data_IF_043126651694
#
_entry.id   IF_043126651694
#
_cell.length_a   1.000
_cell.length_b   1.000
_cell.length_c   1.000
_cell.angle_alpha   90.00
_cell.angle_beta   90.00
_cell.angle_gamma   90.00
#
_symmetry.space_group_name_H-M   'P 1'
#
loop_
_entity.id
_entity.type
_entity.pdbx_description
1 polymer ?
#
# COMPACT_ATOMS: atom_id res chain seq x y z
N UNK A 1 10.07 40.44 4.29
CA UNK A 1 9.70 39.43 3.41
C UNK A 1 9.39 38.10 3.75
N UNK A 2 8.64 37.66 4.62
CA UNK A 2 8.45 36.36 4.78
C UNK A 2 7.84 35.72 3.30
N UNK A 3 8.42 34.63 3.12
CA UNK A 3 7.64 33.80 1.92
C UNK A 3 6.82 32.31 2.52
N UNK A 4 5.92 32.91 2.18
CA UNK A 4 5.03 31.36 2.48
C UNK A 4 5.96 30.25 2.83
N UNK A 5 5.70 29.58 3.42
CA UNK A 5 6.30 28.07 3.14
C UNK A 5 5.10 27.29 2.31
N UNK A 6 5.70 27.04 1.25
CA UNK A 6 5.45 25.88 0.60
C UNK A 6 5.16 24.78 1.59
N UNK A 7 4.03 24.22 1.78
CA UNK A 7 3.49 22.89 2.55
C UNK A 7 4.29 21.93 1.41
N UNK A 8 5.08 21.63 2.25
CA UNK A 8 5.82 20.56 1.63
C UNK A 8 5.29 19.42 1.74
N UNK A 9 4.56 18.61 0.39
CA UNK A 9 3.71 18.06 0.06
C UNK A 9 4.45 17.13 0.20
N UNK A 10 3.44 15.96 1.33
CA UNK A 10 4.81 14.67 1.72
C UNK A 10 4.99 14.24 0.73
N UNK A 11 6.43 13.86 0.29
CA UNK A 11 7.15 13.40 -0.98
C UNK A 11 6.44 11.66 -1.62
N UNK A 12 6.40 11.16 -2.03
CA UNK A 12 5.89 10.10 -2.31
C UNK A 12 5.96 8.83 -1.07
N UNK A 13 7.30 8.92 -1.16
CA UNK A 13 8.05 7.81 -0.17
C UNK A 13 7.51 8.38 1.37
N UNK A 14 6.87 9.44 2.13
CA UNK A 14 6.59 9.72 3.33
C UNK A 14 5.46 9.18 3.37
N UNK A 15 4.30 9.34 2.23
CA UNK A 15 2.87 8.67 1.73
C UNK A 15 2.94 7.50 2.00
N UNK A 16 3.60 6.99 1.20
CA UNK A 16 3.89 5.55 1.29
C UNK A 16 4.33 4.49 2.53
N UNK A 17 5.21 5.23 3.33
CA UNK A 17 5.37 5.23 4.70
C UNK A 17 3.64 4.88 5.27
N UNK A 18 3.25 6.19 5.75
CA UNK A 18 1.99 5.89 6.55
C UNK A 18 0.97 5.16 5.92
N UNK A 19 0.74 4.45 4.62
CA UNK A 19 -0.17 3.40 4.02
C UNK A 19 0.40 2.34 5.02
N UNK A 20 1.49 2.18 4.54
CA UNK A 20 2.01 0.49 5.09
C UNK A 20 1.85 0.65 6.71
N UNK A 21 2.21 1.40 7.41
CA UNK A 21 2.06 2.08 8.91
C UNK A 21 0.86 1.56 9.19
N UNK A 22 -0.32 2.09 8.50
CA UNK A 22 -1.84 2.25 8.91
C UNK A 22 -2.15 0.16 8.40
N UNK A 23 -1.57 0.31 7.45
CA UNK A 23 -2.03 -1.93 7.45
C UNK A 23 -1.53 -2.60 8.31
N UNK A 24 -0.14 -1.88 8.49
CA UNK A 24 0.35 -2.93 9.30
C UNK A 24 -0.46 -2.62 11.17
N UNK A 25 -0.71 -1.93 11.52
CA UNK A 25 -1.43 -1.59 12.71
C UNK A 25 -3.02 -2.54 12.71
N UNK A 26 -3.40 -2.50 11.13
CA UNK A 26 -4.75 -2.96 10.97
C UNK A 26 -4.99 -4.23 11.38
N UNK A 27 -4.10 -4.72 10.75
CA UNK A 27 -3.69 -6.56 10.53
C UNK A 27 -2.89 -7.15 11.57
N UNK A 28 -2.31 -6.18 12.40
CA UNK A 28 -1.17 -6.44 13.82
C UNK A 28 0.03 -7.18 12.56
N UNK A 29 0.22 -7.17 11.72
CA UNK A 29 1.22 -7.48 11.17
C UNK A 29 2.82 -6.46 10.92
N UNK A 30 3.45 -6.92 11.03
CA UNK A 30 4.76 -5.72 10.96
C UNK A 30 4.63 -5.28 9.44
N UNK A 31 5.30 -4.09 9.96
CA UNK A 31 6.24 -3.53 8.26
C UNK A 31 6.63 -4.32 7.70
N UNK A 32 7.43 -4.66 8.08
CA UNK A 32 8.67 -5.68 7.25
C UNK A 32 8.44 -6.76 6.62
N UNK A 33 7.70 -7.42 7.60
CA UNK A 33 6.44 -8.77 6.97
C UNK A 33 5.47 -8.73 5.87
N UNK A 34 5.15 -6.86 5.70
CA UNK A 34 4.53 -6.46 4.65
C UNK A 34 5.03 -6.28 3.31
N UNK A 35 6.29 -6.15 3.46
CA UNK A 35 7.23 -5.55 2.52
C UNK A 35 7.73 -6.71 1.98
N UNK A 36 8.09 -8.41 2.77
CA UNK A 36 8.32 -9.61 2.24
C UNK A 36 7.58 -10.00 1.80
N UNK A 37 8.19 -11.20 0.74
CA UNK A 37 7.57 -12.31 -0.19
C UNK A 37 7.34 -13.17 0.67
N UNK A 38 6.68 -12.97 1.59
CA UNK A 38 5.78 -13.84 2.87
C UNK A 38 4.89 -14.88 2.20
N UNK A 39 4.81 -16.01 1.83
CA UNK A 39 3.65 -16.85 1.59
C UNK A 39 2.30 -16.86 2.23
N UNK A 40 2.70 -17.02 3.77
CA UNK A 40 1.49 -16.89 4.56
C UNK A 40 0.45 -15.74 4.13
N UNK A 41 -0.86 -16.21 4.65
CA UNK A 41 -1.91 -15.95 4.22
C UNK A 41 -2.57 -14.59 4.26
N UNK A 42 -2.10 -14.75 5.90
CA UNK A 42 -2.31 -13.66 6.33
C UNK A 42 -1.55 -12.12 6.25
N UNK A 43 -0.37 -12.40 6.15
CA UNK A 43 1.04 -11.27 5.33
C UNK A 43 0.63 -11.29 3.52
N UNK A 44 -0.05 -11.88 3.34
CA UNK A 44 0.23 -11.92 1.92
C UNK A 44 -1.18 -10.63 1.45
N UNK A 45 -2.06 -11.22 2.31
CA UNK A 45 -3.62 -10.16 2.39
C UNK A 45 -3.30 -8.73 2.99
N UNK A 46 -2.22 -8.53 3.81
CA UNK A 46 -2.08 -7.29 4.59
C UNK A 46 -1.07 -6.47 3.66
N UNK A 47 -0.02 -7.27 2.56
CA UNK A 47 0.56 -6.97 1.39
C UNK A 47 -0.44 -6.08 0.35
N UNK A 48 -1.27 -7.07 -0.02
CA UNK A 48 -2.53 -6.79 -1.06
C UNK A 48 -2.96 -5.34 -0.42
N UNK A 49 -3.45 -5.15 0.79
CA UNK A 49 -4.35 -3.93 1.41
C UNK A 49 -3.83 -2.79 0.91
N UNK A 50 -1.87 -3.10 1.57
CA UNK A 50 -1.58 -1.49 1.67
C UNK A 50 -1.12 -1.38 0.03
N UNK A 51 -0.61 -2.35 -0.85
CA UNK A 51 -0.69 -1.78 -2.37
C UNK A 51 -1.81 -0.97 -2.55
N UNK A 52 -3.19 -1.59 -1.86
CA UNK A 52 -4.53 -1.03 -2.56
C UNK A 52 -4.83 0.29 -2.13
N UNK A 53 -4.06 0.59 -0.77
CA UNK A 53 -4.20 1.85 -0.38
C UNK A 53 -3.37 2.80 -1.18
N UNK A 54 -2.34 2.52 -0.94
CA UNK A 54 -1.23 3.46 -2.18
C UNK A 54 -1.41 3.91 -3.05
N UNK A 55 -2.33 2.71 -4.02
CA UNK A 55 -3.11 3.32 -5.04
C UNK A 55 -4.22 4.09 -5.29
N UNK A 56 -5.04 3.90 -3.77
CA UNK A 56 -6.14 4.64 -3.74
C UNK A 56 -5.53 6.42 -3.25
N UNK A 57 -4.57 6.48 -2.37
CA UNK A 57 -3.40 7.87 -2.36
C UNK A 57 -3.32 8.37 -3.49
N UNK A 58 -3.41 7.70 -4.68
CA UNK A 58 -2.62 8.56 -5.87
C UNK A 58 -1.53 8.07 -6.63
N UNK A 59 -0.75 7.14 -5.93
CA UNK A 59 0.62 6.30 -6.34
C UNK A 59 0.75 5.56 -7.19
N UNK A 60 0.97 5.96 -8.30
CA UNK A 60 1.32 4.76 -9.73
C UNK A 60 2.00 3.21 -9.36
N UNK A 61 1.41 2.68 -10.05
CA UNK A 61 1.34 1.04 -9.83
C UNK A 61 3.24 0.97 -10.09
N UNK A 62 3.50 1.02 -10.92
CA UNK A 62 5.39 1.16 -11.15
C UNK A 62 5.47 1.52 -9.72
N UNK A 63 5.39 3.17 -8.98
CA UNK A 63 5.99 3.22 -7.49
C UNK A 63 5.62 2.12 -6.86
N UNK A 64 4.39 1.97 -6.49
CA UNK A 64 4.15 0.90 -5.82
C UNK A 64 4.97 -0.18 -5.73
N UNK A 65 4.68 -0.89 -6.91
CA UNK A 65 5.85 -2.13 -7.56
C UNK A 65 7.21 -1.62 -7.44
N UNK A 66 7.87 -0.71 -7.48
CA UNK A 66 9.51 -0.64 -6.99
C UNK A 66 9.16 -0.81 -5.35
N UNK A 67 8.32 -0.33 -4.62
CA UNK A 67 8.51 -0.25 -3.31
C UNK A 67 8.03 -1.63 -2.80
N UNK A 68 7.47 -2.46 -3.76
CA UNK A 68 7.60 -4.21 -3.05
C UNK A 68 8.30 -5.01 -3.67
N UNK A 69 8.69 -4.36 -4.21
CA UNK A 69 10.28 -5.05 -4.90
C UNK A 69 9.68 -6.53 -6.16
N UNK A 70 7.98 -5.78 -6.87
CA UNK A 70 7.51 -7.03 -7.64
C UNK A 70 7.11 -5.95 -8.72
N UNK A 71 6.38 -7.01 -9.70
CA UNK A 71 6.09 -6.89 -11.14
C UNK A 71 4.59 -5.56 -10.76
N UNK A 72 5.04 -4.84 -11.43
CA UNK A 72 3.33 -3.77 -11.76
C UNK A 72 1.78 -5.30 -11.92
N UNK A 73 2.21 -5.78 -12.40
CA UNK A 73 1.07 -6.72 -12.75
C UNK A 73 0.60 -7.70 -11.65
N UNK A 74 1.43 -8.03 -10.83
CA UNK A 74 1.35 -8.22 -9.41
C UNK A 74 0.87 -7.21 -8.11
N UNK A 75 0.77 -6.04 -8.44
CA UNK A 75 0.12 -4.98 -7.87
C UNK A 75 -1.09 -4.73 -8.30
N UNK A 76 -1.69 -4.78 -9.85
CA UNK A 76 -2.91 -4.78 -10.04
C UNK A 76 -3.44 -6.01 -9.84
N UNK A 77 -3.12 -7.29 -9.75
CA UNK A 77 -4.05 -8.41 -9.19
C UNK A 77 -4.00 -8.42 -7.86
N UNK A 78 -3.21 -7.64 -6.95
CA UNK A 78 -3.62 -7.41 -5.44
C UNK A 78 -4.78 -6.29 -5.28
N UNK A 79 -4.72 -5.59 -5.96
CA UNK A 79 -5.95 -4.04 -5.97
C UNK A 79 -6.85 -5.00 -6.60
N UNK A 80 -7.31 -5.78 -7.38
CA UNK A 80 -8.47 -6.50 -7.86
C UNK A 80 -8.78 -7.54 -6.93
N UNK A 81 -7.94 -8.33 -6.64
CA UNK A 81 -7.87 -9.01 -5.10
C UNK A 81 -8.65 -8.27 -4.01
N UNK A 82 -8.26 -7.34 -3.78
CA UNK A 82 -8.89 -6.23 -2.79
C UNK A 82 -10.46 -6.08 -2.72
N UNK A 83 -10.66 -5.58 -4.14
CA UNK A 83 -11.89 -4.70 -4.81
C UNK A 83 -12.83 -5.96 -4.82
N UNK A 84 -12.39 -7.24 -4.91
CA UNK A 84 -13.20 -8.60 -5.32
C UNK A 84 -13.68 -8.47 -3.72
N UNK A 85 -12.69 -9.32 -2.95
CA UNK A 85 -13.37 -8.91 -1.51
C UNK A 85 -14.12 -8.28 -0.57
N UNK A 86 -14.31 -7.00 -0.94
CA UNK A 86 -14.94 -6.00 -0.24
C UNK A 86 -16.46 -5.84 -0.97
N UNK A 87 -16.81 -6.01 -2.03
CA UNK A 87 -17.80 -6.75 -3.21
C UNK A 87 -18.39 -7.92 -2.28
N UNK A 88 -17.39 -9.08 -1.57
CA UNK A 88 -18.21 -10.12 -1.08
C UNK A 88 -18.22 -9.81 0.09
N UNK A 89 -17.87 -9.09 1.09
CA UNK A 89 -17.78 -9.17 2.13
C UNK A 89 -19.53 -7.82 2.47
N UNK A 90 -19.48 -7.47 1.54
CA UNK A 90 -21.10 -6.43 1.64
C UNK A 90 -21.96 -7.54 0.92
N UNK A 91 -22.35 -8.37 0.59
CA UNK A 91 -23.21 -9.13 0.25
C UNK A 91 -23.50 -9.94 1.00
#
# INVERSE_FOLDING_TARGET
MMLPRFIDAPRPADMASAAIDCVALETGVSRDAILSDSKEPMIAHARQRAQARLYDDGMRMNEIARQFCCHPSSVRHAIHAVAKRKSEASA
#
